data_IF_712760389964
#
_entry.id   IF_712760389964
#
_cell.length_a   1.000
_cell.length_b   1.000
_cell.length_c   1.000
_cell.angle_alpha   90.00
_cell.angle_beta   90.00
_cell.angle_gamma   90.00
#
_symmetry.space_group_name_H-M   'P 1'
#
loop_
_entity.id
_entity.type
_entity.pdbx_description
1 polymer ?
#
# COMPACT_ATOMS: atom_id res chain seq x y z
N UNK A 1 -5.72 24.23 -12.38
CA UNK A 1 -6.75 25.13 -11.54
C UNK A 1 -7.48 24.19 -10.56
N UNK A 2 -7.23 24.69 -9.49
CA UNK A 2 -7.95 23.73 -7.96
C UNK A 2 -9.26 24.88 -7.43
N UNK A 3 -10.06 23.97 -7.98
CA UNK A 3 -11.64 24.19 -7.72
C UNK A 3 -11.42 24.23 -6.20
N UNK A 4 -11.52 25.21 -5.29
CA UNK A 4 -11.73 24.79 -3.83
C UNK A 4 -13.05 23.91 -3.65
N UNK A 5 -12.67 23.06 -2.98
CA UNK A 5 -13.89 22.24 -2.23
C UNK A 5 -14.81 22.99 -1.55
N UNK A 6 -16.06 23.66 -1.48
CA UNK A 6 -16.82 24.41 -0.46
C UNK A 6 -16.48 23.17 0.83
N UNK A 7 -16.69 24.18 2.13
CA UNK A 7 -17.11 22.78 3.02
C UNK A 7 -18.09 21.99 3.86
N UNK A 8 -19.07 22.95 2.89
CA UNK A 8 -20.68 22.04 2.72
C UNK A 8 -20.50 20.51 2.02
N UNK A 9 -19.18 20.43 0.78
CA UNK A 9 -19.24 19.22 0.60
C UNK A 9 -18.54 18.05 1.15
N UNK A 10 -17.93 18.40 2.58
CA UNK A 10 -17.62 17.55 3.67
C UNK A 10 -18.88 17.16 4.22
N UNK A 11 -19.38 17.89 4.56
CA UNK A 11 -20.80 17.63 5.43
C UNK A 11 -22.04 16.58 4.74
N UNK A 12 -22.22 17.11 3.63
CA UNK A 12 -23.02 16.26 2.54
C UNK A 12 -22.31 14.71 2.39
N UNK A 13 -21.16 14.53 2.06
CA UNK A 13 -20.55 13.02 2.03
C UNK A 13 -20.62 11.98 3.32
N UNK A 14 -20.47 12.88 4.30
CA UNK A 14 -20.60 12.01 5.45
C UNK A 14 -21.67 11.86 6.12
N UNK A 15 -22.95 12.49 6.15
CA UNK A 15 -23.89 12.82 6.66
C UNK A 15 -25.20 12.45 5.78
N UNK A 16 -24.58 11.19 4.76
CA UNK A 16 -25.24 10.18 4.12
C UNK A 16 -25.79 9.45 4.73
N UNK A 17 -27.21 8.63 4.77
CA UNK A 17 -27.27 7.64 5.67
C UNK A 17 -26.68 6.42 5.55
N UNK A 18 -26.80 6.39 4.27
CA UNK A 18 -26.00 4.54 4.03
C UNK A 18 -24.31 4.41 4.48
N UNK A 19 -23.81 5.86 4.83
CA UNK A 19 -22.70 5.95 5.09
C UNK A 19 -22.55 5.75 6.78
N UNK A 20 -23.59 6.01 7.32
CA UNK A 20 -23.98 6.72 8.63
C UNK A 20 -24.52 4.76 9.23
N UNK A 21 -25.66 4.09 8.40
CA UNK A 21 -25.46 2.62 8.29
C UNK A 21 -24.67 1.59 8.09
N UNK A 22 -23.67 1.85 7.09
CA UNK A 22 -22.95 0.95 6.92
C UNK A 22 -21.63 0.92 7.88
N UNK A 23 -21.24 2.32 8.28
CA UNK A 23 -20.26 2.15 9.41
C UNK A 23 -20.97 1.28 10.58
N UNK A 24 -21.91 1.79 11.44
CA UNK A 24 -22.56 1.04 12.56
C UNK A 24 -22.82 -0.44 12.19
N UNK A 25 -23.30 -0.92 10.86
CA UNK A 25 -23.26 -2.52 10.79
C UNK A 25 -21.52 -3.14 10.54
N UNK A 26 -20.58 -1.75 9.99
CA UNK A 26 -19.48 -2.85 9.76
C UNK A 26 -18.90 -2.51 11.01
N UNK A 27 -19.41 -1.64 12.15
CA UNK A 27 -19.06 -1.77 13.54
C UNK A 27 -18.97 -3.20 14.30
N UNK A 28 -20.44 -3.50 14.07
CA UNK A 28 -21.15 -4.76 14.98
C UNK A 28 -20.18 -5.92 14.19
N UNK A 29 -20.22 -5.99 12.88
CA UNK A 29 -19.49 -6.87 11.65
C UNK A 29 -18.25 -7.29 12.64
N UNK A 30 -17.07 -6.21 12.92
CA UNK A 30 -16.15 -6.46 12.86
C UNK A 30 -15.99 -6.50 14.58
N UNK A 31 -16.58 -5.99 15.32
CA UNK A 31 -16.07 -6.11 16.92
C UNK A 31 -16.87 -8.14 17.28
N UNK A 32 -18.09 -8.15 16.51
CA UNK A 32 -18.44 -9.44 16.74
C UNK A 32 -17.59 -10.74 15.98
N UNK A 33 -16.89 -10.41 15.09
CA UNK A 33 -15.60 -11.22 14.69
C UNK A 33 -14.36 -11.32 15.36
N UNK A 34 -13.93 -10.20 15.92
CA UNK A 34 -12.88 -9.85 16.78
C UNK A 34 -12.98 -10.67 17.88
N UNK A 35 -14.33 -10.86 18.57
CA UNK A 35 -14.68 -11.48 19.73
C UNK A 35 -15.03 -12.69 19.75
N UNK A 36 -15.57 -13.30 18.44
CA UNK A 36 -15.58 -14.22 18.06
C UNK A 36 -14.03 -15.49 18.33
N UNK A 37 -13.16 -14.99 17.48
CA UNK A 37 -11.49 -15.37 17.49
C UNK A 37 -11.28 -15.54 18.89
N UNK A 38 -11.19 -14.25 19.69
CA UNK A 38 -10.84 -13.96 20.94
C UNK A 38 -11.33 -14.95 22.17
N UNK A 39 -12.19 -15.25 22.07
CA UNK A 39 -13.30 -15.85 22.66
C UNK A 39 -13.16 -17.50 22.64
N UNK A 40 -13.34 -17.82 21.04
CA UNK A 40 -12.94 -19.60 20.87
C UNK A 40 -11.82 -20.04 20.91
N UNK A 41 -10.57 -19.47 21.77
CA UNK A 41 -9.40 -20.47 21.88
C UNK A 41 -8.43 -20.71 21.25
N UNK A 42 -8.83 -20.43 19.61
CA UNK A 42 -8.31 -20.50 18.21
C UNK A 42 -7.21 -19.77 18.37
N UNK A 43 -7.02 -18.56 18.59
CA UNK A 43 -5.58 -17.71 18.72
C UNK A 43 -4.72 -17.54 19.79
N UNK A 44 -3.56 -17.87 19.59
CA UNK A 44 -2.54 -18.56 20.83
C UNK A 44 -1.85 -17.18 21.11
N UNK A 45 -1.65 -16.69 19.25
CA UNK A 45 -0.43 -15.79 19.75
C UNK A 45 -0.82 -14.34 19.63
N UNK A 46 -0.06 -13.35 19.88
CA UNK A 46 -0.18 -11.86 19.41
C UNK A 46 -0.59 -11.51 17.87
N UNK A 47 0.65 -12.30 17.21
CA UNK A 47 0.88 -12.13 15.99
C UNK A 47 -0.68 -12.69 15.15
N UNK A 48 -1.20 -14.02 15.47
CA UNK A 48 -2.27 -14.12 14.57
C UNK A 48 -3.74 -13.30 15.09
N UNK A 49 -3.63 -12.52 16.53
CA UNK A 49 -4.57 -11.41 16.70
C UNK A 49 -4.83 -10.21 15.25
N UNK A 50 -3.40 -9.82 15.25
CA UNK A 50 -2.98 -9.11 14.49
C UNK A 50 -3.75 -9.09 13.33
N UNK A 51 -3.59 -10.34 12.52
CA UNK A 51 -4.38 -10.57 11.31
C UNK A 51 -5.74 -11.14 11.23
N UNK A 52 -6.55 -11.16 12.26
CA UNK A 52 -7.80 -11.28 12.33
C UNK A 52 -8.79 -10.28 11.68
N UNK A 53 -8.74 -8.81 11.80
CA UNK A 53 -9.64 -7.94 10.95
C UNK A 53 -9.16 -7.75 9.85
N UNK A 54 -7.70 -8.15 9.53
CA UNK A 54 -7.13 -7.75 8.22
C UNK A 54 -7.62 -9.39 7.20
N UNK A 55 -7.76 -10.30 8.15
CA UNK A 55 -8.42 -11.61 7.52
C UNK A 55 -10.00 -11.25 6.65
N UNK A 56 -10.73 -10.83 7.51
CA UNK A 56 -12.14 -10.44 7.37
C UNK A 56 -12.39 -9.65 6.00
N UNK A 57 -11.54 -8.17 6.58
CA UNK A 57 -11.41 -7.40 5.99
C UNK A 57 -11.47 -7.22 4.35
N UNK A 58 -10.23 -8.01 4.42
CA UNK A 58 -9.21 -8.23 2.53
C UNK A 58 -10.20 -8.92 2.21
N UNK A 59 -11.05 -10.31 2.92
CA UNK A 59 -11.46 -11.16 2.08
C UNK A 59 -13.19 -10.82 1.29
N UNK A 60 -13.70 -9.73 2.19
CA UNK A 60 -14.72 -9.41 1.83
C UNK A 60 -14.92 -8.31 0.81
N UNK A 61 -13.99 -7.20 0.59
CA UNK A 61 -13.33 -6.22 0.06
C UNK A 61 -13.15 -6.98 -1.58
N UNK A 62 -11.81 -8.04 -1.39
CA UNK A 62 -11.92 -8.85 -2.30
C UNK A 62 -12.73 -9.30 -3.50
N UNK A 63 -13.54 -9.87 -2.47
CA UNK A 63 -15.01 -10.39 -3.79
C UNK A 63 -15.91 -9.58 -3.87
N UNK A 64 -16.09 -8.12 -3.33
CA UNK A 64 -16.98 -7.15 -3.89
C UNK A 64 -16.28 -6.24 -4.68
N UNK A 65 -14.88 -6.65 -5.03
CA UNK A 65 -14.57 -6.23 -6.28
C UNK A 65 -14.71 -6.66 -7.75
N UNK A 66 -14.96 -7.62 -7.35
CA UNK A 66 -15.03 -8.57 -9.01
C UNK A 66 -16.07 -8.28 -9.54
N UNK A 67 -17.48 -7.62 -9.20
CA UNK A 67 -18.43 -7.48 -10.22
C UNK A 67 -17.73 -5.85 -11.40
N UNK A 68 -17.07 -5.06 -10.20
CA UNK A 68 -16.59 -3.56 -11.27
C UNK A 68 -15.19 -4.11 -11.78
N UNK A 69 -14.38 -5.04 -11.29
CA UNK A 69 -13.38 -5.41 -12.01
C UNK A 69 -13.91 -6.13 -13.49
N UNK A 70 -14.77 -6.85 -13.34
CA UNK A 70 -15.45 -7.39 -14.40
C UNK A 70 -15.68 -6.08 -15.42
N UNK A 71 -16.74 -5.15 -15.28
CA UNK A 71 -16.98 -4.56 -15.74
C UNK A 71 -15.66 -2.93 -16.31
N UNK A 72 -14.99 -3.05 -15.65
CA UNK A 72 -13.43 -2.38 -16.28
C UNK A 72 -12.90 -3.32 -17.48
N UNK A 73 -12.61 -5.02 -17.50
CA UNK A 73 -12.04 -5.64 -18.13
C UNK A 73 -13.04 -5.25 -19.31
N UNK A 74 -14.20 -5.69 -19.48
CA UNK A 74 -15.11 -5.90 -20.20
C UNK A 74 -15.30 -4.85 -21.19
N UNK A 75 -15.57 -3.52 -20.40
CA UNK A 75 -15.37 -1.96 -21.40
C UNK A 75 -14.18 -1.62 -21.69
N UNK A 76 -12.96 -2.70 -22.05
CA UNK A 76 -11.42 -2.21 -22.29
C UNK A 76 -10.79 -1.44 -21.71
N UNK A 77 -10.90 -1.36 -20.02
CA UNK A 77 -10.44 -0.57 -19.43
C UNK A 77 -10.90 0.60 -19.27
N UNK A 78 -11.79 1.35 -19.96
CA UNK A 78 -12.77 2.57 -19.90
C UNK A 78 -13.45 2.80 -18.29
N UNK A 79 -12.15 3.81 -17.61
CA UNK A 79 -12.79 3.95 -16.33
C UNK A 79 -13.76 5.01 -16.04
N UNK A 80 -14.51 5.75 -17.13
CA UNK A 80 -15.61 6.20 -17.04
C UNK A 80 -16.93 5.59 -16.50
N UNK A 81 -16.53 3.96 -16.80
CA UNK A 81 -18.31 2.99 -16.26
C UNK A 81 -18.41 3.21 -14.75
N UNK A 82 -17.01 3.50 -13.78
CA UNK A 82 -16.78 3.30 -12.78
C UNK A 82 -17.51 4.52 -12.32
N UNK A 83 -17.52 5.93 -12.67
CA UNK A 83 -18.44 7.14 -12.41
C UNK A 83 -19.73 7.68 -12.72
N UNK A 84 -20.07 6.72 -13.38
CA UNK A 84 -21.53 6.84 -13.87
C UNK A 84 -22.47 5.64 -13.23
N UNK A 85 -23.26 5.87 -12.98
CA UNK A 85 -23.90 6.95 -12.03
C UNK A 85 -23.58 5.83 -10.48
N UNK A 86 -23.50 6.84 -9.43
CA UNK A 86 -23.02 6.29 -7.99
C UNK A 86 -23.89 4.64 -7.66
N UNK A 87 -23.88 4.24 -7.35
CA UNK A 87 -24.15 2.65 -6.80
C UNK A 87 -23.98 2.65 -5.47
N UNK A 88 -24.81 2.48 -4.45
CA UNK A 88 -25.16 2.89 -3.19
C UNK A 88 -23.96 1.55 -2.42
N UNK A 89 -24.20 0.20 -3.11
CA UNK A 89 -23.46 -0.78 -2.49
C UNK A 89 -21.55 -0.37 -2.10
N UNK A 90 -20.97 0.21 -3.22
CA UNK A 90 -19.66 0.41 -3.21
C UNK A 90 -19.04 1.65 -2.22
N UNK A 91 -19.94 2.41 -1.85
CA UNK A 91 -20.40 3.49 -0.31
C UNK A 91 -20.14 2.50 0.42
N UNK A 92 -20.81 1.49 0.25
CA UNK A 92 -21.16 0.63 1.58
C UNK A 92 -19.98 -0.20 2.07
N UNK A 93 -19.44 -0.96 0.58
CA UNK A 93 -18.04 -1.26 1.03
C UNK A 93 -16.85 -0.54 1.37
N UNK A 94 -16.76 0.38 1.21
CA UNK A 94 -15.90 1.83 0.96
C UNK A 94 -15.61 1.98 2.64
N UNK A 95 -16.84 2.37 3.54
CA UNK A 95 -17.31 2.82 4.79
C UNK A 95 -17.00 1.69 5.81
N UNK A 96 -17.46 -0.12 5.11
CA UNK A 96 -16.47 -0.92 5.83
C UNK A 96 -15.20 -0.60 5.84
N UNK A 97 -14.67 -1.01 4.76
CA UNK A 97 -13.04 -0.91 4.83
C UNK A 97 -12.16 0.44 5.40
N UNK A 98 -13.16 1.65 5.39
CA UNK A 98 -12.95 2.62 6.06
C UNK A 98 -12.88 2.45 7.73
N UNK A 99 -14.04 1.72 8.65
CA UNK A 99 -14.12 1.30 9.64
C UNK A 99 -13.26 -0.30 9.83
N UNK A 100 -13.10 -0.41 8.98
CA UNK A 100 -11.89 -1.84 9.15
C UNK A 100 -10.14 -0.64 9.79
N UNK A 101 -10.10 -0.01 9.07
CA UNK A 101 -8.63 0.89 9.12
C UNK A 101 -8.84 1.59 10.60
N UNK A 102 -10.25 1.90 11.03
CA UNK A 102 -10.11 2.89 12.85
C UNK A 102 -10.03 1.81 13.26
N UNK A 103 -10.35 0.11 13.32
CA UNK A 103 -10.84 -0.23 14.38
C UNK A 103 -9.26 -1.36 14.60
N UNK A 104 -8.51 -1.29 13.45
CA UNK A 104 -7.25 -2.34 13.33
C UNK A 104 -6.47 -1.38 14.44
N UNK A 105 -6.52 -0.01 13.95
CA UNK A 105 -5.62 1.00 14.57
C UNK A 105 -5.60 1.14 15.91
N UNK A 106 -7.35 1.11 16.51
CA UNK A 106 -7.55 1.03 17.78
C UNK A 106 -7.13 -0.13 18.82
N UNK A 107 -7.82 -0.96 17.86
CA UNK A 107 -7.35 -2.19 19.02
C UNK A 107 -6.27 -2.68 18.91
N UNK A 108 -5.63 -2.45 17.50
CA UNK A 108 -4.41 -2.75 17.58
C UNK A 108 -3.22 -1.42 18.63
N UNK A 109 -3.61 -0.63 18.63
CA UNK A 109 -2.54 0.61 19.80
C UNK A 109 -2.58 0.00 20.93
N UNK A 110 -3.85 -0.37 21.28
CA UNK A 110 -4.01 -1.11 23.06
C UNK A 110 -3.28 -2.74 23.10
N UNK A 111 -3.72 -3.84 21.96
CA UNK A 111 -3.94 -4.77 22.99
C UNK A 111 -2.32 -5.22 21.64
N UNK A 112 -2.08 -4.84 20.80
CA UNK A 112 -0.43 -5.41 20.03
C UNK A 112 0.76 -4.56 18.90
N UNK A 113 0.55 -2.96 20.19
CA UNK A 113 0.94 -2.15 19.93
C UNK A 113 2.47 -2.31 19.25
N UNK A 114 3.21 -3.61 19.90
CA UNK A 114 4.19 -4.08 19.29
C UNK A 114 4.36 -4.51 18.35
N UNK A 115 3.29 -4.81 17.37
CA UNK A 115 2.99 -5.16 15.84
C UNK A 115 2.40 -4.25 15.11
N UNK A 116 2.29 -3.01 15.37
CA UNK A 116 2.02 -2.23 14.81
C UNK A 116 3.66 -1.29 14.16
N UNK A 117 3.78 -1.50 12.89
CA UNK A 117 5.40 -0.73 12.04
C UNK A 117 4.90 0.57 11.89
N UNK A 118 6.01 1.94 11.93
CA UNK A 118 5.52 2.71 11.63
C UNK A 118 4.86 3.17 9.98
N UNK A 119 5.46 2.15 9.09
CA UNK A 119 5.33 2.74 7.93
C UNK A 119 4.27 1.75 7.32
N UNK A 120 3.76 0.69 7.70
CA UNK A 120 2.73 -0.17 7.23
C UNK A 120 1.50 -0.31 8.35
N UNK A 121 2.05 0.20 9.31
CA UNK A 121 0.91 -0.14 10.52
C UNK A 121 0.30 1.91 10.10
N UNK A 122 1.60 2.54 11.07
CA UNK A 122 0.32 4.13 11.22
C UNK A 122 0.44 5.09 9.83
N UNK A 123 1.68 5.36 9.10
CA UNK A 123 1.72 5.72 7.74
C UNK A 123 0.45 5.44 7.25
N UNK A 124 0.67 3.74 6.83
CA UNK A 124 -0.33 3.49 5.38
C UNK A 124 -1.58 3.90 5.87
N UNK A 125 -2.00 3.40 7.07
CA UNK A 125 -3.55 3.10 7.59
C UNK A 125 -3.80 5.11 7.71
N UNK A 126 -3.18 5.82 8.30
CA UNK A 126 -3.74 7.21 8.32
C UNK A 126 -4.05 7.86 6.80
N UNK A 127 -2.99 7.55 5.69
CA UNK A 127 -2.66 8.11 4.72
C UNK A 127 -4.21 7.55 3.77
N UNK A 128 -4.44 6.42 4.09
CA UNK A 128 -5.81 5.77 3.56
C UNK A 128 -7.12 5.89 3.99
N UNK A 129 -6.21 6.36 5.60
CA UNK A 129 -8.79 6.85 5.91
C UNK A 129 -8.51 8.00 5.61
N UNK A 130 -7.47 9.29 5.03
CA UNK A 130 -7.89 9.76 4.37
C UNK A 130 -8.05 9.92 3.03
N UNK A 131 -7.54 8.88 2.47
CA UNK A 131 -8.22 8.86 1.21
C UNK A 131 -8.90 8.38 0.75
N UNK A 132 -9.61 7.66 1.78
CA UNK A 132 -11.56 6.92 1.47
C UNK A 132 -11.96 8.08 2.14
N UNK A 133 -12.32 8.91 3.05
CA UNK A 133 -12.75 10.48 2.83
C UNK A 133 -12.38 10.97 1.73
N UNK A 134 -11.72 11.39 1.02
CA UNK A 134 -11.75 11.87 0.07
C UNK A 134 -12.49 11.35 -1.04
N UNK A 135 -12.57 9.80 -1.31
CA UNK A 135 -13.09 9.30 -2.41
C UNK A 135 -14.21 9.43 -1.83
N UNK A 136 -15.03 9.02 -0.49
CA UNK A 136 -16.88 9.12 -0.64
C UNK A 136 -17.14 10.13 -1.00
N UNK A 137 -16.18 11.28 -0.63
CA UNK A 137 -16.52 13.10 -0.12
C UNK A 137 -16.96 13.27 -2.04
N UNK A 138 -15.95 13.02 -3.26
CA UNK A 138 -15.45 12.69 -4.25
C UNK A 138 -16.90 11.70 -5.31
N UNK A 139 -17.43 10.67 -4.55
CA UNK A 139 -17.48 9.87 -5.22
C UNK A 139 -17.18 8.66 -6.59
N UNK A 140 -16.38 8.41 -5.58
CA UNK A 140 -15.18 7.61 -5.97
C UNK A 140 -15.15 5.81 -5.55
N UNK A 141 -16.22 5.95 -4.65
CA UNK A 141 -16.40 4.49 -4.06
C UNK A 141 -16.20 3.58 -5.15
N UNK A 142 -16.80 3.39 -6.11
CA UNK A 142 -16.03 2.30 -7.14
C UNK A 142 -15.16 2.22 -7.84
N UNK A 143 -14.32 3.03 -7.92
CA UNK A 143 -12.89 2.79 -8.10
C UNK A 143 -11.88 2.22 -6.95
N UNK A 144 -12.38 3.09 -5.82
CA UNK A 144 -11.53 2.47 -4.83
C UNK A 144 -11.97 0.87 -4.75
N UNK A 145 -13.47 0.88 -4.94
CA UNK A 145 -13.85 -0.90 -4.58
C UNK A 145 -13.13 -1.83 -5.86
N UNK A 146 -13.13 -1.08 -6.83
CA UNK A 146 -12.53 -2.00 -7.94
C UNK A 146 -10.90 -2.24 -8.10
N UNK A 147 -10.26 -1.14 -7.14
CA UNK A 147 -8.74 -1.38 -6.59
C UNK A 147 -8.98 -2.35 -5.72
N UNK A 148 -10.14 -2.73 -4.69
CA UNK A 148 -9.51 -3.57 -3.38
C UNK A 148 -9.60 -4.88 -3.71
N UNK A 149 -10.01 -5.40 -4.97
CA UNK A 149 -8.92 -6.84 -5.57
C UNK A 149 -7.55 -6.76 -5.25
N UNK A 150 -6.76 -5.67 -4.86
CA UNK A 150 -5.52 -5.20 -4.42
C UNK A 150 -5.08 -6.02 -3.05
N UNK A 151 -6.19 -6.10 -2.33
CA UNK A 151 -6.30 -7.21 -1.51
C UNK A 151 -6.18 -8.52 -0.95
N UNK A 152 -6.03 -9.01 -2.61
CA UNK A 152 -6.45 -10.90 -2.35
C UNK A 152 -4.77 -11.26 -1.93
N UNK A 153 -3.75 -10.55 -2.23
CA UNK A 153 -2.36 -11.48 -1.87
C UNK A 153 -2.49 -11.39 -0.08
N UNK A 154 -3.17 -9.47 0.50
CA UNK A 154 -3.38 -9.80 2.28
C UNK A 154 -4.52 -10.34 2.73
N UNK A 155 -5.27 -10.60 2.15
CA UNK A 155 -6.01 -12.31 2.25
C UNK A 155 -5.18 -13.50 2.39
N UNK A 156 -4.76 -13.61 1.75
CA UNK A 156 -3.67 -15.04 1.84
C UNK A 156 -2.12 -14.75 2.65
N UNK A 157 -2.14 -13.46 2.85
CA UNK A 157 -1.28 -13.52 3.91
C UNK A 157 -1.26 -13.51 5.07
N UNK A 158 -2.83 -12.87 5.86
CA UNK A 158 -3.56 -12.63 6.89
C UNK A 158 -3.83 -14.54 7.58
N UNK A 159 -4.36 -14.85 6.19
CA UNK A 159 -4.98 -16.53 6.68
C UNK A 159 -3.93 -17.33 6.72
N UNK A 160 -2.39 -17.23 5.83
CA UNK A 160 -1.29 -18.00 6.09
C UNK A 160 -0.62 -17.64 7.80
N UNK A 161 -0.81 -16.24 8.16
CA UNK A 161 -0.09 -16.11 9.68
C UNK A 161 -1.03 -16.39 10.48
N UNK A 162 -2.59 -16.15 10.93
CA UNK A 162 -3.43 -17.23 11.41
C UNK A 162 -2.93 -18.82 11.15
N UNK A 163 -3.12 -19.33 10.11
CA UNK A 163 -2.92 -21.14 9.97
C UNK A 163 -1.73 -20.79 9.50
N UNK A 164 -0.52 -21.28 9.75
CA UNK A 164 1.10 -21.74 9.14
C UNK A 164 0.31 -22.76 8.05
N UNK A 165 -0.35 -24.00 8.51
CA UNK A 165 -0.84 -24.78 7.28
C UNK A 165 -1.41 -24.50 6.17
N UNK A 166 -2.07 -23.36 6.11
CA UNK A 166 -2.51 -22.38 5.03
C UNK A 166 -1.82 -21.40 4.19
N UNK A 167 -0.43 -21.24 4.81
CA UNK A 167 0.24 -20.34 4.14
C UNK A 167 1.28 -20.97 3.06
N UNK A 168 0.65 -20.46 1.35
CA UNK A 168 1.34 -20.91 0.48
C UNK A 168 2.22 -19.62 -0.23
N UNK A 169 3.45 -19.32 0.41
CA UNK A 169 4.51 -18.63 -0.23
C UNK A 169 4.50 -17.98 -1.84
N UNK A 170 4.43 -19.39 -2.67
CA UNK A 170 4.04 -18.98 -4.28
C UNK A 170 2.83 -18.61 -4.46
N UNK A 171 1.83 -18.59 -4.33
CA UNK A 171 -0.14 -18.17 -4.28
C UNK A 171 0.41 -16.96 -3.73
N UNK A 172 0.80 -16.47 -2.37
CA UNK A 172 0.72 -14.99 -2.42
C UNK A 172 1.59 -14.28 -3.05
N UNK A 173 2.70 -14.90 -3.89
CA UNK A 173 3.58 -14.35 -4.41
C UNK A 173 2.88 -14.23 -5.50
N UNK A 174 2.15 -14.94 -6.51
CA UNK A 174 1.53 -14.63 -8.05
C UNK A 174 0.30 -13.49 -7.91
N UNK A 175 -0.13 -14.07 -6.63
CA UNK A 175 -1.16 -13.01 -6.34
C UNK A 175 -1.12 -11.73 -6.06
N UNK A 176 -0.02 -11.05 -5.38
CA UNK A 176 0.81 -9.89 -5.81
C UNK A 176 0.96 -9.55 -6.79
N UNK A 177 2.11 -9.85 -7.46
CA UNK A 177 2.53 -9.84 -8.76
C UNK A 177 0.70 -9.46 -9.92
N UNK A 178 0.06 -10.55 -9.66
CA UNK A 178 -1.04 -9.89 -10.63
C UNK A 178 -1.74 -8.65 -10.12
N UNK A 179 -2.42 -8.77 -8.54
CA UNK A 179 -2.91 -7.56 -8.76
C UNK A 179 -2.13 -6.35 -8.25
N UNK A 180 -1.26 -6.57 -6.92
CA UNK A 180 -0.76 -5.21 -7.33
C UNK A 180 0.38 -4.74 -7.97
N UNK A 181 0.34 -5.13 -9.12
CA UNK A 181 1.59 -4.77 -10.14
C UNK A 181 1.02 -4.62 -11.22
N UNK A 182 0.90 -5.88 -11.84
CA UNK A 182 0.00 -5.80 -13.14
C UNK A 182 -1.53 -4.86 -13.63
N UNK A 183 -2.27 -5.48 -12.72
CA UNK A 183 -3.39 -4.83 -12.40
C UNK A 183 -3.24 -3.48 -12.15
N UNK A 184 -2.45 -3.16 -10.94
CA UNK A 184 -2.66 -1.97 -10.58
C UNK A 184 -1.75 -1.29 -11.65
N UNK A 185 -1.03 -1.24 -12.43
CA UNK A 185 -0.08 -0.19 -13.12
C UNK A 185 -1.37 -0.46 -14.70
N UNK A 186 -1.92 -1.48 -14.89
CA UNK A 186 -3.19 -1.27 -15.95
C UNK A 186 -4.29 -0.14 -15.73
N UNK A 187 -4.81 -0.35 -14.60
CA UNK A 187 -5.35 0.78 -13.67
C UNK A 187 -4.81 2.20 -13.51
N UNK A 188 -3.81 2.12 -13.66
CA UNK A 188 -3.03 3.32 -13.38
C UNK A 188 -3.12 3.57 -15.64
N UNK A 189 -2.45 3.43 -16.16
CA UNK A 189 -2.55 3.55 -17.54
C UNK A 189 -4.05 3.94 -17.96
N UNK A 190 -4.97 2.95 -17.91
CA UNK A 190 -6.20 3.42 -18.24
C UNK A 190 -6.72 4.90 -17.39
N UNK A 191 -6.08 5.03 -16.63
CA UNK A 191 -6.89 6.25 -15.62
C UNK A 191 -6.20 7.55 -16.25
N UNK A 192 -5.21 7.29 -16.97
CA UNK A 192 -3.80 7.94 -17.70
C UNK A 192 -4.56 8.18 -18.88
N UNK A 193 -5.00 7.29 -19.83
CA UNK A 193 -5.78 7.12 -20.61
C UNK A 193 -6.98 8.15 -20.91
N UNK A 194 -8.14 7.65 -20.06
CA UNK A 194 -9.81 8.19 -20.11
C UNK A 194 -9.82 9.48 -19.00
N UNK A 195 -9.12 9.92 -18.21
CA UNK A 195 -8.84 10.70 -17.64
C UNK A 195 -7.30 11.67 -17.08
N UNK A 196 -7.20 12.39 -18.36
CA UNK A 196 -5.79 12.66 -18.85
C UNK A 196 -5.73 13.72 -17.11
N UNK A 197 -5.18 14.04 -16.53
CA UNK A 197 -4.91 14.90 -15.53
C UNK A 197 -6.13 14.60 -14.24
N UNK A 198 -6.16 13.65 -14.28
CA UNK A 198 -7.14 13.33 -12.80
C UNK A 198 -7.08 12.99 -11.61
N UNK A 199 -7.47 13.90 -10.64
CA UNK A 199 -7.05 13.13 -9.31
C UNK A 199 -6.58 11.62 -9.00
N UNK A 200 -7.63 10.46 -9.77
CA UNK A 200 -7.58 9.66 -9.62
C UNK A 200 -6.36 8.61 -10.01
N UNK A 201 -6.22 9.33 -11.39
CA UNK A 201 -4.54 8.50 -11.64
C UNK A 201 -3.52 8.52 -10.54
N UNK A 202 -3.23 10.36 -10.19
CA UNK A 202 -2.28 10.79 -9.62
C UNK A 202 -2.08 10.13 -8.10
N UNK A 203 -3.70 9.34 -7.41
CA UNK A 203 -3.74 9.06 -6.27
C UNK A 203 -3.18 7.35 -6.36
N UNK A 204 -3.90 6.73 -7.70
CA UNK A 204 -3.53 5.48 -7.94
C UNK A 204 -1.53 5.13 -8.11
N UNK A 205 -0.93 6.29 -8.62
CA UNK A 205 0.16 6.18 -8.85
C UNK A 205 1.12 6.21 -7.97
N UNK A 206 0.72 7.60 -7.22
CA UNK A 206 1.39 7.93 -5.51
C UNK A 206 1.50 6.43 -5.03
N UNK A 207 0.52 5.20 -4.80
CA UNK A 207 0.39 3.96 -4.05
C UNK A 207 1.41 2.78 -4.65
N UNK A 208 1.56 2.85 -5.98
CA UNK A 208 2.16 2.09 -6.76
C UNK A 208 3.66 1.56 -6.38
N UNK A 209 4.86 2.75 -6.06
CA UNK A 209 5.77 2.72 -5.62
C UNK A 209 6.10 1.78 -4.12
N UNK A 210 4.99 1.93 -3.35
CA UNK A 210 5.17 1.27 -2.20
C UNK A 210 4.90 -0.04 -2.63
N UNK A 211 3.60 -0.95 -3.40
CA UNK A 211 3.87 -1.91 -3.81
C UNK A 211 4.95 -2.91 -4.32
N UNK A 212 5.62 -1.96 -4.90
CA UNK A 212 6.72 -2.04 -5.58
C UNK A 212 7.67 -2.17 -4.82
N UNK A 213 7.76 -1.49 -3.50
CA UNK A 213 8.79 -1.92 -2.29
C UNK A 213 8.73 -2.92 -1.47
N UNK A 214 7.14 -3.05 -1.33
CA UNK A 214 6.75 -4.43 -0.56
C UNK A 214 7.01 -5.42 -1.60
N UNK A 215 7.07 -5.91 -2.59
CA UNK A 215 7.38 -6.94 -3.58
C UNK A 215 8.93 -7.40 -3.43
N UNK A 216 9.86 -6.15 -3.65
CA UNK A 216 11.33 -6.34 -3.95
C UNK A 216 11.12 -6.92 -2.03
N UNK A 217 11.49 -6.19 -1.23
CA UNK A 217 11.05 -6.63 0.50
C UNK A 217 11.10 -8.36 0.71
N UNK A 218 9.39 -8.91 -0.18
CA UNK A 218 9.47 -10.07 -0.05
C UNK A 218 10.65 -10.95 -1.18
N UNK A 219 10.43 -10.59 -2.19
CA UNK A 219 11.79 -11.13 -2.59
C UNK A 219 13.35 -11.20 -1.98
N UNK A 220 14.04 -10.10 -1.44
CA UNK A 220 14.71 -10.36 -0.17
C UNK A 220 14.61 -11.25 1.20
N UNK A 221 13.71 -11.54 1.13
CA UNK A 221 13.48 -11.86 2.64
C UNK A 221 13.24 -13.93 2.20
N UNK A 222 12.92 -13.84 0.35
CA UNK A 222 13.00 -15.52 0.16
C UNK A 222 14.38 -15.98 -0.08
N UNK A 223 15.20 -14.97 -0.46
CA UNK A 223 16.33 -15.13 -1.04
C UNK A 223 17.53 -15.16 0.25
N UNK A 224 17.47 -14.47 1.10
CA UNK A 224 17.93 -14.69 3.18
C UNK A 224 17.45 -16.38 3.72
N UNK A 225 16.02 -16.50 2.97
CA UNK A 225 15.55 -18.07 3.29
C UNK A 225 16.36 -19.06 3.06
N UNK A 226 16.81 -18.61 1.59
CA UNK A 226 17.34 -19.55 0.96
C UNK A 226 18.93 -19.84 0.88
N UNK A 227 19.51 -18.53 1.62
CA UNK A 227 20.75 -18.40 1.57
C UNK A 227 21.57 -19.12 2.84
N UNK A 228 20.82 -18.94 4.01
CA UNK A 228 20.87 -19.80 5.15
C UNK A 228 21.25 -21.27 5.03
N UNK A 229 22.55 -21.63 5.68
CA UNK A 229 22.82 -23.17 5.24
C UNK A 229 22.04 -23.90 6.25
N UNK A 230 21.28 -24.68 5.66
CA UNK A 230 20.67 -25.88 6.19
C UNK A 230 21.93 -26.30 7.06
N UNK A 231 21.12 -26.47 8.87
CA UNK A 231 22.27 -26.91 9.82
C UNK A 231 22.00 -28.27 9.60
N UNK A 232 22.60 -28.60 8.94
CA UNK A 232 22.68 -30.33 9.12
C UNK A 232 22.38 -31.22 10.18
N UNK A 233 21.73 -32.04 10.84
CA UNK A 233 21.99 -32.99 11.82
C UNK A 233 23.30 -34.04 11.33
N UNK A 234 25.04 -33.35 11.82
CA UNK A 234 25.51 -33.82 11.94
C UNK A 234 26.10 -34.44 12.95
N UNK A 235 25.03 -34.58 13.85
CA UNK A 235 25.09 -35.17 15.29
C UNK A 235 24.76 -36.22 15.81
N UNK A 236 24.96 -37.56 15.01
CA UNK A 236 24.09 -38.47 15.45
C UNK A 236 25.09 -40.26 15.27
N UNK A 237 26.19 -39.53 14.41
CA UNK A 237 26.77 -40.56 13.89
C UNK A 237 28.29 -41.37 14.28
N UNK A 238 28.88 -40.86 15.65
CA UNK A 238 29.97 -40.61 15.71
C UNK A 238 29.57 -40.81 17.60
N UNK A 239 28.98 -41.89 18.15
CA UNK A 239 28.77 -42.38 19.59
C UNK A 239 28.30 -43.70 19.84
N UNK A 240 28.98 -44.48 18.68
CA UNK A 240 28.77 -45.84 19.16
C UNK A 240 30.12 -46.59 19.25
N UNK A 241 30.45 -46.26 20.10
CA UNK A 241 32.03 -47.07 20.81
C UNK A 241 32.51 -46.67 22.10
N UNK A 242 32.16 -46.91 23.21
CA UNK A 242 32.37 -48.01 24.28
C UNK A 242 31.66 -47.78 25.18
N UNK A 243 31.48 -48.60 26.00
CA UNK A 243 31.06 -48.66 27.76
C UNK A 243 31.97 -50.07 27.80
N UNK A 244 31.95 -50.17 29.39
CA UNK A 244 31.55 -49.78 30.35
C UNK A 244 32.64 -49.65 31.78
N UNK A 245 32.09 -49.09 32.44
CA UNK A 245 32.43 -49.16 34.18
C UNK A 245 33.13 -48.26 35.30
N UNK A 246 32.09 -48.31 36.20
CA UNK A 246 32.18 -47.47 37.70
C UNK A 246 33.06 -45.97 37.59
N UNK A 247 32.92 -45.32 38.55
CA UNK A 247 32.17 -45.63 39.91
C UNK A 247 31.34 -44.31 40.46
N UNK A 248 30.77 -44.30 41.53
CA UNK A 248 29.95 -43.81 42.43
C UNK A 248 30.65 -42.35 43.04
N UNK A 249 30.26 -41.21 43.29
CA UNK A 249 29.93 -40.24 44.44
C UNK A 249 29.47 -39.13 43.90
N UNK A 250 28.45 -38.95 45.44
CA UNK A 250 27.01 -38.12 45.64
C UNK A 250 27.70 -36.90 45.81
N UNK A 251 27.38 -35.54 46.30
CA UNK A 251 27.20 -34.15 46.45
C UNK A 251 26.76 -33.37 46.08
N UNK A 252 26.14 -32.37 46.17
CA UNK A 252 25.28 -31.33 46.98
C UNK A 252 24.54 -30.23 46.75
N UNK A 253 23.68 -29.79 47.47
CA UNK A 253 22.37 -29.16 47.31
C UNK A 253 23.11 -27.23 47.35
N UNK A 254 22.97 -26.56 46.18
CA UNK A 254 22.04 -24.93 46.51
C UNK A 254 23.31 -23.85 46.24
N UNK A 255 23.06 -22.80 46.65
CA UNK A 255 22.39 -21.93 45.18
C UNK A 255 22.81 -20.35 44.81
N UNK A 256 22.66 -20.17 44.08
CA UNK A 256 22.94 -18.60 43.44
C UNK A 256 24.15 -17.77 42.96
N UNK A 257 23.67 -17.06 41.83
CA UNK A 257 24.17 -15.30 41.75
C UNK A 257 23.68 -15.04 40.22
N UNK A 258 22.84 -13.99 40.31
CA UNK A 258 22.54 -13.41 39.20
C UNK A 258 23.53 -12.24 38.91
N UNK A 259 24.41 -12.50 37.72
CA UNK A 259 25.04 -11.70 36.84
C UNK A 259 24.27 -10.96 35.59
N UNK A 260 24.35 -9.96 35.39
CA UNK A 260 23.57 -8.55 34.45
C UNK A 260 24.93 -8.17 34.12
N UNK A 261 24.66 -8.55 32.84
CA UNK A 261 25.64 -8.13 32.03
C UNK A 261 25.38 -7.03 30.91
N UNK A 262 25.13 -5.54 32.01
CA UNK A 262 25.57 -4.56 31.11
C UNK A 262 26.51 -4.10 29.89
N UNK A 263 26.03 -3.83 28.27
CA UNK A 263 27.58 -3.67 27.56
C UNK A 263 27.00 -2.57 27.36
N UNK A 264 27.35 -1.15 27.41
CA UNK A 264 27.86 0.03 26.33
C UNK A 264 28.12 -0.10 25.19
N UNK A 265 27.77 0.71 24.18
CA UNK A 265 28.28 1.80 23.59
C UNK A 265 29.36 1.89 22.79
N UNK A 266 29.31 2.44 21.75
CA UNK A 266 30.12 2.90 20.76
C UNK A 266 30.66 2.14 19.82
N UNK A 267 29.89 2.53 18.50
CA UNK A 267 30.70 3.23 17.32
C UNK A 267 30.13 4.03 16.53
N UNK A 268 30.33 5.86 16.48
CA UNK A 268 29.46 6.71 14.64
C UNK A 268 30.46 5.97 13.68
N UNK A 269 29.19 6.00 12.82
CA UNK A 269 30.00 6.54 11.34
C UNK A 269 29.30 7.05 10.57
N UNK A 270 29.69 7.78 10.27
CA UNK A 270 29.88 9.03 9.58
C UNK A 270 29.94 8.96 8.40
N UNK A 271 28.92 8.72 7.46
CA UNK A 271 28.71 8.29 6.04
C UNK A 271 28.34 9.85 5.21
N UNK A 272 29.59 10.57 4.87
CA UNK A 272 29.33 11.39 3.45
C UNK A 272 28.97 10.62 2.10
N UNK A 273 27.91 11.21 1.44
CA UNK A 273 27.49 11.21 0.14
C UNK A 273 28.34 12.45 -0.54
N UNK A 274 29.11 12.10 -1.41
CA UNK A 274 29.61 13.17 -2.51
C UNK A 274 28.78 13.00 -3.49
N UNK A 275 27.84 13.49 -4.25
CA UNK A 275 26.88 13.54 -5.35
C UNK A 275 27.36 13.80 -6.53
N UNK A 276 27.85 13.18 -7.63
CA UNK A 276 28.78 13.16 -8.89
C UNK A 276 27.87 13.73 -9.66
N UNK A 277 28.13 14.99 -9.95
CA UNK A 277 27.35 15.84 -11.18
C UNK A 277 27.99 14.99 -12.76
N UNK A 278 26.72 14.26 -13.20
CA UNK A 278 27.45 13.93 -14.36
C UNK A 278 26.21 14.10 -15.57
N UNK A 279 26.01 15.57 -15.79
CA UNK A 279 25.34 15.83 -16.71
C UNK A 279 25.55 15.41 -18.34
N UNK A 280 26.93 15.16 -18.34
CA UNK A 280 27.02 14.91 -20.07
C UNK A 280 26.52 13.42 -20.55
N UNK A 281 25.35 12.54 -19.75
CA UNK A 281 24.73 11.87 -20.14
C UNK A 281 23.61 11.84 -20.78
N UNK A 282 22.72 12.68 -20.57
CA UNK A 282 21.52 13.26 -21.18
C UNK A 282 21.61 13.76 -22.75
N UNK A 283 22.47 14.83 -22.54
CA UNK A 283 23.03 15.39 -23.98
C UNK A 283 23.23 14.55 -25.15
N UNK A 284 24.02 13.10 -24.13
CA UNK A 284 24.28 12.06 -25.77
C UNK A 284 23.10 11.07 -26.20
N UNK A 285 22.19 10.57 -24.95
CA UNK A 285 20.96 10.20 -25.33
C UNK A 285 20.22 11.04 -26.22
N UNK A 286 20.37 12.46 -26.61
CA UNK A 286 19.04 13.22 -27.76
C UNK A 286 19.52 12.82 -29.05
N UNK A 287 21.30 12.67 -29.14
CA UNK A 287 22.01 12.86 -30.51
C UNK A 287 21.40 10.62 -31.27
N UNK A 288 20.56 9.96 -31.01
CA UNK A 288 20.61 8.79 -31.51
C UNK A 288 19.14 8.16 -31.22
N UNK A 289 18.73 9.41 -31.34
CA UNK A 289 16.82 9.02 -31.76
C UNK A 289 16.72 9.20 -33.26
N UNK A 290 15.65 7.72 -33.79
CA UNK A 290 15.85 7.67 -35.28
C UNK A 290 14.97 8.32 -35.65
N UNK A 291 14.84 9.48 -36.99
CA UNK A 291 14.65 10.59 -37.45
C UNK A 291 13.09 10.35 -37.29
N UNK A 292 12.47 9.62 -37.59
CA UNK A 292 10.82 9.05 -37.67
C UNK A 292 10.75 9.90 -36.14
N UNK A 293 11.02 9.15 -35.32
CA UNK A 293 11.07 9.78 -33.52
C UNK A 293 10.95 11.24 -33.70
N UNK A 294 12.24 11.84 -33.66
CA UNK A 294 11.93 13.21 -33.89
C UNK A 294 11.07 13.96 -34.70
N UNK A 295 10.46 13.33 -35.88
CA UNK A 295 9.37 14.13 -36.86
C UNK A 295 8.15 13.70 -35.60
N UNK A 296 8.21 12.76 -35.28
CA UNK A 296 6.65 12.62 -34.23
C UNK A 296 7.02 13.38 -33.00
N UNK A 297 7.81 13.80 -32.62
CA UNK A 297 8.15 14.90 -31.25
C UNK A 297 7.91 16.26 -31.48
N UNK A 298 8.32 16.40 -32.97
CA UNK A 298 8.44 18.32 -33.70
C UNK A 298 6.66 17.73 -33.27
N UNK A 299 6.25 17.13 -34.88
CA UNK A 299 5.27 17.22 -34.59
C UNK A 299 3.58 17.59 -33.26
N UNK A 300 4.10 16.89 -32.46
CA UNK A 300 3.76 16.78 -31.07
C UNK A 300 3.73 18.13 -30.10
N UNK A 301 5.29 18.93 -30.56
CA UNK A 301 5.53 19.55 -28.96
C UNK A 301 5.94 21.01 -29.85
N UNK A 302 5.63 21.37 -31.57
CA UNK A 302 6.17 22.21 -32.52
C UNK A 302 7.46 22.60 -32.00
N UNK A 303 8.03 23.73 -33.04
CA UNK A 303 9.73 23.98 -33.02
C UNK A 303 10.50 23.91 -31.00
N UNK A 304 9.36 24.13 -30.36
CA UNK A 304 9.92 24.77 -29.15
C UNK A 304 10.55 23.58 -28.37
N UNK A 305 11.46 22.63 -28.00
CA UNK A 305 11.90 21.66 -27.70
C UNK A 305 12.60 22.80 -26.01
N UNK A 306 11.88 22.99 -25.19
CA UNK A 306 12.12 23.44 -23.96
C UNK A 306 14.28 22.96 -23.16
N UNK A 307 15.07 23.90 -23.17
CA UNK A 307 15.76 23.42 -22.60
C UNK A 307 15.85 23.71 -21.63
N UNK A 308 16.10 22.25 -21.01
CA UNK A 308 16.78 22.53 -19.17
C UNK A 308 17.77 22.67 -18.62
N UNK A 309 17.82 23.62 -18.68
CA UNK A 309 19.31 24.36 -17.56
C UNK A 309 18.98 26.21 -18.02
N UNK A 310 18.43 26.19 -16.20
CA UNK A 310 18.22 27.37 -15.82
C UNK A 310 19.66 28.44 -15.93
N UNK A 311 18.68 29.83 -15.96
CA UNK A 311 19.46 31.14 -14.57
C UNK A 311 18.50 32.30 -15.39
N UNK A 312 17.89 32.73 -14.03
CA UNK A 312 17.07 34.19 -13.82
C UNK A 312 17.23 35.43 -15.20
N UNK A 313 16.68 35.76 -16.01
CA UNK A 313 16.83 36.91 -16.66
C UNK A 313 15.50 37.55 -16.75
N UNK A 314 15.19 38.48 -15.69
CA UNK A 314 14.21 39.58 -15.64
C UNK A 314 14.72 40.51 -17.40
N UNK A 315 13.05 40.74 -17.75
CA UNK A 315 13.05 41.51 -18.71
C UNK A 315 11.10 42.10 -18.36
N UNK A 316 11.04 43.12 -18.41
CA UNK A 316 10.06 43.69 -18.37
C UNK A 316 9.33 44.03 -19.66
N UNK A 317 7.91 43.34 -19.03
CA UNK A 317 6.84 44.39 -20.16
C UNK A 317 5.84 44.96 -19.92
N UNK A 318 6.19 46.42 -20.71
CA UNK A 318 5.16 47.31 -20.32
C UNK A 318 3.71 46.81 -21.40
N UNK A 319 2.82 47.31 -20.83
CA UNK A 319 1.62 48.20 -21.53
C UNK A 319 0.59 47.22 -22.61
N UNK A 320 -0.68 47.04 -22.23
CA UNK A 320 -1.89 48.03 -22.69
C UNK A 320 -3.15 47.77 -21.76
N UNK A 321 -3.67 48.51 -21.32
CA UNK A 321 -5.32 48.74 -21.21
C UNK A 321 -6.26 48.68 -22.25
N UNK A 322 -7.09 47.83 -22.34
CA UNK A 322 -8.25 47.95 -23.25
C UNK A 322 -9.78 47.85 -22.08
N UNK A 323 -9.96 49.09 -22.57
CA UNK A 323 -11.01 49.50 -22.12
C UNK A 323 -12.62 48.99 -22.52
N UNK A 324 -13.48 48.72 -21.90
CA UNK A 324 -14.52 48.02 -22.71
C UNK A 324 -15.50 49.05 -23.22
N UNK A 325 -16.03 49.63 -24.43
CA UNK A 325 -16.79 51.02 -24.53
C UNK A 325 -18.16 50.19 -24.40
N UNK A 326 -19.37 51.34 -23.57
CA UNK A 326 -20.49 51.31 -23.32
C UNK A 326 -21.43 51.51 -24.61
N UNK A 327 -22.33 50.62 -25.08
CA UNK A 327 -23.46 50.77 -26.02
C UNK A 327 -24.82 50.60 -25.32
N UNK A 328 -25.03 51.69 -25.35
CA UNK A 328 -26.76 51.91 -24.80
C UNK A 328 -27.10 52.32 -26.15
N UNK A 329 -28.39 51.53 -26.06
CA UNK A 329 -29.34 51.34 -27.32
C UNK A 329 -31.01 51.22 -26.49
N UNK A 330 -31.69 52.23 -27.02
CA UNK A 330 -33.19 52.21 -26.46
C UNK A 330 -33.58 51.25 -26.25
#
# INVERSE_FOLDING_TARGET
MQIPVPFDTLRQGIEQPIVIRSAATSVAIFIGWYLFWHFSGYIKTIRQRAYVLSLLSSFTTTIASFPLVWDVIRNNGDFQVLMLPERQWPIAVTTFFLTFLTLDLVIGSVLYRSKIELLTGWIHHIVYFGTLIWVIQHKYCSAFVTMCVLEAPTFLLALGSINKRLRHDYLFAATFVTSRIVFHAYMIYNAYVFLPYGHIGGTLFAFFPLHCYWFYGFIKQQQRIRSQPKKGNKESSDKMVSTPAADQKKQHVSPCTVSRTKHQSKTGVSVQYSISKNSSVIDRLALRLPETLQRELRLRYGNGIPYLGGTNVYTNHEHTNHEPSVVSVH
#
